data_IF_927287039538
#
_entry.id   IF_927287039538
#
_cell.length_a   1.000
_cell.length_b   1.000
_cell.length_c   1.000
_cell.angle_alpha   90.00
_cell.angle_beta   90.00
_cell.angle_gamma   90.00
#
_symmetry.space_group_name_H-M   'P 1'
#
loop_
_entity.id
_entity.type
_entity.pdbx_description
1 polymer ?
#
# COMPACT_ATOMS: atom_id res chain seq x y z
N UNK A 1 -17.14 16.60 -13.01
CA UNK A 1 -16.80 15.82 -11.74
C UNK A 1 -15.45 15.90 -12.08
N UNK A 2 -14.54 16.17 -10.78
CA UNK A 2 -13.13 15.81 -11.35
C UNK A 2 -12.20 14.14 -11.21
N UNK A 3 -11.28 13.66 -11.58
CA UNK A 3 -11.10 12.61 -12.12
C UNK A 3 -11.00 11.69 -10.46
N UNK A 4 -10.60 12.88 -9.28
CA UNK A 4 -10.68 11.87 -8.00
C UNK A 4 -11.96 11.51 -7.20
N UNK A 5 -12.68 12.21 -7.88
CA UNK A 5 -14.26 12.52 -7.13
C UNK A 5 -14.74 10.91 -7.85
N UNK A 6 -14.37 10.69 -9.25
CA UNK A 6 -14.99 9.73 -9.79
C UNK A 6 -14.28 8.48 -9.21
N UNK A 7 -13.07 8.37 -9.04
CA UNK A 7 -12.26 7.21 -8.32
C UNK A 7 -12.79 7.06 -7.14
N UNK A 8 -13.34 8.25 -5.87
CA UNK A 8 -13.76 8.05 -4.90
C UNK A 8 -15.37 6.92 -4.95
N UNK A 9 -16.00 7.68 -5.63
CA UNK A 9 -17.33 6.89 -5.84
C UNK A 9 -17.53 5.49 -6.27
N UNK A 10 -16.12 4.95 -7.21
CA UNK A 10 -16.10 3.21 -7.57
C UNK A 10 -14.92 2.76 -7.10
N UNK A 11 -14.77 3.29 -5.48
CA UNK A 11 -14.14 2.66 -4.53
C UNK A 11 -15.11 1.34 -3.87
N UNK A 12 -14.17 -0.18 -3.90
CA UNK A 12 -14.72 -0.87 -3.11
C UNK A 12 -15.15 -0.46 -2.00
N UNK A 13 -16.86 -1.44 -1.66
CA UNK A 13 -16.90 -1.19 -0.45
C UNK A 13 -16.42 -2.62 0.52
N UNK A 14 -16.00 -2.61 1.73
CA UNK A 14 -16.22 -3.93 2.62
C UNK A 14 -17.03 -5.15 2.26
N UNK A 15 -16.48 -6.21 2.31
CA UNK A 15 -17.36 -7.50 1.85
C UNK A 15 -17.70 -7.65 0.31
N UNK A 16 -17.48 -6.36 -0.15
CA UNK A 16 -17.42 -6.17 -2.07
C UNK A 16 -16.45 -7.57 -2.55
N UNK A 17 -17.05 -8.63 -3.21
CA UNK A 17 -16.10 -9.45 -4.07
C UNK A 17 -15.85 -8.60 -5.12
N UNK A 18 -13.91 -9.24 -5.33
CA UNK A 18 -13.09 -8.99 -6.03
C UNK A 18 -13.64 -9.43 -8.07
N UNK A 19 -13.32 -9.28 -8.74
CA UNK A 19 -13.33 -9.96 -10.44
C UNK A 19 -13.20 -11.49 -10.07
N UNK A 20 -12.24 -11.50 -8.89
CA UNK A 20 -11.99 -12.95 -8.31
C UNK A 20 -12.75 -13.29 -7.16
N UNK A 21 -13.88 -13.79 -6.98
CA UNK A 21 -14.48 -13.74 -5.74
C UNK A 21 -14.19 -14.49 -4.46
N UNK A 22 -13.40 -13.87 -4.25
CA UNK A 22 -12.81 -13.07 -3.18
C UNK A 22 -13.15 -11.96 -2.74
N UNK A 23 -14.23 -11.88 -0.99
CA UNK A 23 -14.84 -10.69 -0.28
C UNK A 23 -13.34 -10.00 0.08
N UNK A 24 -13.40 -8.63 0.17
CA UNK A 24 -12.43 -7.48 0.96
C UNK A 24 -12.85 -7.45 2.53
N UNK A 25 -12.28 -8.26 2.65
CA UNK A 25 -12.20 -8.13 4.38
C UNK A 25 -11.13 -6.95 4.50
N UNK A 26 -11.20 -6.34 6.13
CA UNK A 26 -10.12 -5.20 6.44
C UNK A 26 -9.84 -4.38 5.32
N UNK A 27 -11.09 -3.85 4.99
CA UNK A 27 -10.78 -2.39 3.53
C UNK A 27 -10.35 -1.25 3.98
N UNK A 28 -9.08 -0.71 4.48
CA UNK A 28 -8.53 0.17 4.84
C UNK A 28 -8.32 1.42 4.38
N UNK A 29 -8.82 1.51 2.51
CA UNK A 29 -8.58 2.27 1.91
C UNK A 29 -8.86 3.66 1.58
N UNK A 30 -10.57 3.71 2.34
CA UNK A 30 -11.35 5.15 2.32
C UNK A 30 -10.62 5.95 3.22
N UNK A 31 -10.35 5.05 4.77
CA UNK A 31 -9.57 5.85 5.71
C UNK A 31 -7.61 6.10 5.27
N UNK A 32 -7.17 5.68 4.66
CA UNK A 32 -5.37 5.74 4.02
C UNK A 32 -5.75 7.41 3.45
N UNK A 33 -7.00 7.20 2.43
CA UNK A 33 -7.03 8.52 1.60
C UNK A 33 -7.43 9.37 2.48
N UNK A 34 -8.38 9.37 3.21
CA UNK A 34 -8.73 10.75 4.37
C UNK A 34 -7.76 11.10 4.92
N UNK A 35 -6.70 10.36 5.48
CA UNK A 35 -5.30 10.99 6.36
C UNK A 35 -4.47 11.34 5.23
N UNK A 36 -4.13 10.57 4.03
CA UNK A 36 -3.30 11.06 3.43
C UNK A 36 -3.77 12.75 2.38
N UNK A 37 -4.93 12.82 2.61
CA UNK A 37 -5.53 13.96 2.40
C UNK A 37 -5.63 15.20 3.14
N UNK A 38 -5.40 14.62 5.05
CA UNK A 38 -5.65 15.51 5.48
C UNK A 38 -3.71 16.23 5.83
N UNK A 39 -2.87 14.95 5.95
CA UNK A 39 -1.82 15.51 6.03
C UNK A 39 -0.58 16.15 4.94
N UNK A 40 -1.06 15.83 3.54
CA UNK A 40 -0.74 16.24 2.65
C UNK A 40 -1.38 17.50 2.39
N UNK A 41 -2.32 18.39 3.01
CA UNK A 41 -2.79 19.60 2.44
C UNK A 41 -3.61 19.10 1.25
N UNK A 42 -3.74 18.03 0.53
CA UNK A 42 -4.22 17.90 -1.17
C UNK A 42 -5.17 19.11 -1.41
N UNK A 43 -6.20 19.24 -0.93
CA UNK A 43 -7.39 20.06 -0.99
C UNK A 43 -6.51 21.56 -1.44
N UNK A 44 -6.21 22.36 -0.46
CA UNK A 44 -5.44 23.13 -1.05
C UNK A 44 -4.37 23.47 -2.13
N UNK A 45 -3.43 22.48 -2.44
CA UNK A 45 -2.63 21.72 -3.56
C UNK A 45 -3.63 21.74 -4.59
N UNK A 46 -4.76 21.12 -4.75
CA UNK A 46 -5.91 21.57 -6.14
C UNK A 46 -6.15 22.75 -6.10
N UNK A 47 -6.66 23.63 -5.14
CA UNK A 47 -6.79 25.17 -5.25
C UNK A 47 -6.01 25.88 -5.80
N UNK A 48 -4.42 25.54 -5.30
CA UNK A 48 -3.59 26.43 -5.46
C UNK A 48 -2.99 26.28 -7.37
N UNK A 49 -3.17 24.80 -7.52
CA UNK A 49 -2.70 24.18 -8.89
C UNK A 49 -4.05 24.91 -9.88
N UNK A 50 -4.77 25.13 -9.72
CA UNK A 50 -6.28 25.63 -10.36
C UNK A 50 -6.17 26.81 -10.73
N UNK A 51 -5.61 27.74 -9.44
CA UNK A 51 -5.65 29.10 -9.67
C UNK A 51 -3.93 29.61 -10.16
N UNK A 52 -3.26 28.72 -9.72
CA UNK A 52 -1.85 29.06 -11.02
C UNK A 52 -2.40 28.69 -12.28
N UNK A 53 -2.99 27.92 -12.84
CA UNK A 53 -3.55 27.24 -14.08
C UNK A 53 -4.23 28.37 -14.99
N UNK A 54 -4.83 29.36 -13.97
CA UNK A 54 -5.75 30.07 -14.83
C UNK A 54 -5.19 31.26 -15.60
N UNK A 55 -3.64 32.15 -15.63
CA UNK A 55 -3.20 33.04 -16.15
C UNK A 55 -2.04 32.36 -17.10
N UNK A 56 -1.80 30.91 -16.64
CA UNK A 56 -0.22 30.74 -17.21
C UNK A 56 -0.04 30.58 -18.85
N UNK A 57 0.88 31.34 -19.49
CA UNK A 57 1.03 30.54 -20.76
C UNK A 57 2.40 29.56 -21.26
N UNK A 58 2.93 29.09 -20.32
CA UNK A 58 3.90 28.15 -20.37
C UNK A 58 4.25 27.23 -19.59
N UNK A 59 3.52 27.42 -18.53
CA UNK A 59 4.03 26.18 -17.67
C UNK A 59 2.74 26.17 -16.70
N UNK A 60 2.23 24.38 -16.67
CA UNK A 60 0.71 24.00 -16.07
C UNK A 60 0.79 22.99 -14.41
N UNK A 61 0.19 23.27 -13.55
CA UNK A 61 0.47 22.31 -12.38
C UNK A 61 -0.21 21.01 -12.26
N UNK A 62 -0.24 20.45 -11.92
CA UNK A 62 -1.27 19.10 -11.84
C UNK A 62 -0.59 18.05 -10.69
N UNK A 63 -2.03 17.71 -9.93
CA UNK A 63 -2.11 16.81 -8.49
C UNK A 63 -2.74 15.62 -9.38
N UNK A 64 -2.99 15.01 -8.65
CA UNK A 64 -3.77 13.41 -9.08
C UNK A 64 -3.56 12.46 -7.51
N UNK A 65 -5.09 11.84 -6.71
CA UNK A 65 -5.04 11.18 -5.94
C UNK A 65 -5.09 9.64 -6.60
N UNK A 66 -4.07 9.05 -6.34
CA UNK A 66 -4.08 7.70 -7.11
C UNK A 66 -4.06 6.37 -5.69
N UNK A 67 -5.29 6.14 -5.27
CA UNK A 67 -5.48 4.59 -4.17
C UNK A 67 -5.15 3.62 -5.45
N UNK A 68 -5.02 2.62 -4.58
CA UNK A 68 -3.73 1.38 -4.52
C UNK A 68 -4.62 0.25 -3.69
N UNK A 69 -4.86 -1.22 -4.28
CA UNK A 69 -4.87 -2.39 -3.46
C UNK A 69 -4.15 -3.49 -4.30
N UNK A 70 -3.17 -4.20 -3.53
CA UNK A 70 -2.00 -5.59 -4.04
C UNK A 70 -2.74 -6.11 -3.09
N UNK A 71 -2.94 -7.84 -3.95
CA UNK A 71 -3.09 -8.99 -3.27
C UNK A 71 -1.51 -9.42 -2.87
N UNK A 72 -1.18 -9.84 -1.99
CA UNK A 72 -0.35 -10.29 -1.61
C UNK A 72 -0.51 -11.98 -1.55
N UNK A 73 0.12 -12.75 -2.88
CA UNK A 73 0.41 -14.36 -2.45
C UNK A 73 0.94 -14.72 -3.51
N UNK A 74 1.21 -15.78 -3.44
CA UNK A 74 1.49 -17.05 -4.66
C UNK A 74 0.50 -17.07 -5.23
N UNK A 75 -0.37 -16.24 -6.13
CA UNK A 75 -1.51 -16.81 -6.61
C UNK A 75 -1.75 -18.27 -7.38
N UNK A 76 -1.13 -18.60 -8.08
CA UNK A 76 -1.04 -19.73 -8.88
C UNK A 76 -0.61 -20.74 -8.59
N UNK A 77 0.72 -20.19 -7.78
CA UNK A 77 1.54 -21.23 -7.14
C UNK A 77 1.63 -21.53 -5.17
N UNK A 78 0.54 -21.94 -5.14
CA UNK A 78 -0.06 -22.07 -3.67
C UNK A 78 1.12 -22.73 -2.67
N UNK A 79 1.89 -23.77 -3.17
CA UNK A 79 2.74 -24.38 -2.51
C UNK A 79 4.47 -23.47 -2.23
N UNK A 80 4.18 -22.22 -2.85
CA UNK A 80 5.39 -21.30 -2.56
C UNK A 80 5.24 -20.53 -1.65
N UNK A 81 3.27 -20.20 -0.91
CA UNK A 81 3.44 -19.85 0.22
C UNK A 81 3.83 -20.79 1.85
N UNK A 82 5.02 -21.04 1.73
CA UNK A 82 5.35 -21.72 2.84
C UNK A 82 6.67 -21.24 2.89
N UNK A 83 6.89 -21.24 4.50
CA UNK A 83 8.39 -20.51 4.87
C UNK A 83 9.02 -21.86 5.99
N UNK A 84 10.37 -21.99 6.07
CA UNK A 84 11.05 -22.37 7.22
C UNK A 84 11.83 -21.31 8.16
N UNK A 85 12.59 -22.13 9.30
CA UNK A 85 13.29 -21.62 9.81
C UNK A 85 13.95 -22.51 11.33
N UNK A 86 14.52 -22.56 11.05
CA UNK A 86 15.91 -23.19 12.38
C UNK A 86 16.47 -22.16 13.04
N UNK A 87 16.52 -23.01 14.50
CA UNK A 87 16.72 -22.12 15.62
C UNK A 87 17.81 -22.91 16.59
N UNK A 88 19.00 -22.57 16.78
CA UNK A 88 19.77 -23.48 17.67
C UNK A 88 19.87 -22.23 18.82
N UNK A 89 19.91 -23.13 20.32
CA UNK A 89 20.29 -22.53 21.38
C UNK A 89 21.14 -23.25 22.61
N UNK A 90 22.27 -22.10 22.26
CA UNK A 90 23.53 -22.95 22.99
C UNK A 90 23.30 -22.56 24.32
N UNK A 91 24.53 -23.77 25.14
CA UNK A 91 24.21 -24.14 26.64
C UNK A 91 23.98 -22.33 27.35
N UNK A 92 25.42 -21.68 26.66
CA UNK A 92 25.42 -20.23 27.63
C UNK A 92 24.34 -19.21 27.07
N UNK A 93 23.38 -19.83 26.64
CA UNK A 93 22.16 -19.05 26.47
C UNK A 93 21.49 -18.38 25.14
N UNK A 94 22.83 -18.33 24.27
CA UNK A 94 22.88 -17.17 23.17
C UNK A 94 21.96 -18.32 21.93
N UNK A 95 21.31 -17.25 20.65
CA UNK A 95 20.68 -18.12 20.00
C UNK A 95 20.65 -17.71 18.72
N UNK A 96 20.75 -18.74 18.02
CA UNK A 96 21.11 -18.34 16.14
C UNK A 96 19.69 -19.32 15.55
N UNK A 97 19.46 -17.83 14.85
CA UNK A 97 18.28 -18.39 13.80
C UNK A 97 18.84 -18.18 12.16
N UNK A 98 18.32 -19.42 12.05
CA UNK A 98 18.47 -19.46 10.12
C UNK A 98 17.23 -19.56 9.44
N UNK A 99 17.25 -19.38 7.83
CA UNK A 99 15.78 -18.64 7.39
C UNK A 99 15.75 -18.94 6.10
N UNK A 100 14.87 -19.93 5.54
CA UNK A 100 14.68 -19.61 3.61
C UNK A 100 15.16 -18.56 3.22
N UNK A 101 14.66 -16.95 4.08
CA UNK A 101 14.09 -16.05 3.04
C UNK A 101 15.95 -14.78 3.49
N UNK A 102 15.85 -14.58 1.90
CA UNK A 102 17.42 -13.57 1.74
C UNK A 102 16.89 -12.39 2.13
N UNK A 103 18.33 -11.48 2.70
CA UNK A 103 18.43 -10.18 2.69
C UNK A 103 18.99 -9.34 1.52
N UNK A 104 17.97 -8.51 1.42
CA UNK A 104 18.38 -7.71 -0.09
C UNK A 104 18.28 -6.25 -0.48
N UNK A 105 17.92 -5.91 1.00
CA UNK A 105 17.71 -4.64 1.56
C UNK A 105 16.49 -4.23 2.67
N UNK A 106 15.68 -5.20 2.09
CA UNK A 106 14.28 -4.95 2.92
C UNK A 106 14.26 -5.11 4.15
N UNK A 107 15.46 -5.32 5.35
CA UNK A 107 15.27 -5.53 6.45
C UNK A 107 15.12 -6.67 7.11
N UNK A 108 14.47 -7.52 5.91
CA UNK A 108 14.19 -9.49 6.53
C UNK A 108 15.23 -9.40 7.59
N UNK A 109 16.50 -9.29 7.84
CA UNK A 109 17.40 -9.72 8.97
C UNK A 109 17.24 -9.25 10.28
N UNK A 110 16.94 -8.16 10.09
CA UNK A 110 16.46 -6.90 11.39
C UNK A 110 14.95 -7.49 11.54
N UNK A 111 13.98 -7.36 10.81
CA UNK A 111 12.53 -7.75 11.27
C UNK A 111 12.36 -9.27 12.04
N UNK A 112 13.48 -10.37 12.16
CA UNK A 112 13.18 -11.69 12.83
C UNK A 112 14.30 -11.87 13.69
N UNK A 113 15.05 -10.79 14.05
CA UNK A 113 15.94 -10.56 15.34
C UNK A 113 14.99 -10.39 16.79
#
# INVERSE_FOLDING_TARGET
MSVDKLRLKNLYMEGQLTPLPQPLEDWHVPQTITQLKAESGHDACVQQAEESNRMPKWKKWGISLIPTKFGLSFATSVHLNQAGALVHIYNHGSVLLARGGAEMGQGLYTKMC
#
